data_IF_172080542469
#
_entry.id   IF_172080542469
#
_cell.length_a   1.000
_cell.length_b   1.000
_cell.length_c   1.000
_cell.angle_alpha   90.00
_cell.angle_beta   90.00
_cell.angle_gamma   90.00
#
_symmetry.space_group_name_H-M   'P 1'
#
loop_
_entity.id
_entity.type
_entity.pdbx_description
1 polymer ?
#
# COMPACT_ATOMS: atom_id res chain seq x y z
N UNK A 1 71.87 -32.40 -66.52
CA UNK A 1 71.20 -31.36 -67.52
C UNK A 1 69.63 -31.60 -66.31
N UNK A 2 69.78 -30.00 -65.86
CA UNK A 2 68.51 -29.77 -64.56
C UNK A 2 67.32 -29.76 -65.34
N UNK A 3 66.19 -30.45 -64.54
CA UNK A 3 64.87 -30.29 -64.85
C UNK A 3 64.27 -29.57 -63.41
N UNK A 4 63.64 -28.62 -63.90
CA UNK A 4 62.73 -27.69 -63.09
C UNK A 4 61.59 -28.18 -62.77
N UNK A 5 61.55 -28.60 -61.01
CA UNK A 5 60.23 -28.46 -60.71
C UNK A 5 60.33 -27.98 -59.20
N UNK A 6 59.02 -26.43 -58.81
CA UNK A 6 58.00 -25.50 -58.55
C UNK A 6 57.64 -26.91 -57.03
N UNK A 7 58.12 -25.87 -56.08
CA UNK A 7 57.17 -26.20 -54.95
C UNK A 7 56.32 -25.21 -54.10
N UNK A 8 55.45 -24.97 -54.51
CA UNK A 8 54.76 -23.26 -53.69
C UNK A 8 54.60 -23.15 -51.83
N UNK A 9 55.36 -22.47 -51.77
CA UNK A 9 55.24 -22.50 -50.28
C UNK A 9 53.55 -21.86 -49.36
N UNK A 10 53.20 -22.98 -48.87
CA UNK A 10 51.56 -22.23 -48.85
C UNK A 10 51.51 -22.01 -46.95
N UNK A 11 51.69 -21.04 -47.05
CA UNK A 11 51.83 -20.15 -45.43
C UNK A 11 50.59 -19.78 -45.05
N UNK A 12 49.63 -20.31 -44.16
CA UNK A 12 48.52 -20.19 -43.59
C UNK A 12 48.40 -19.01 -42.75
N UNK A 13 48.18 -17.67 -42.95
CA UNK A 13 48.07 -16.49 -42.06
C UNK A 13 46.66 -16.62 -41.27
N UNK A 14 46.98 -17.55 -40.11
CA UNK A 14 45.79 -17.24 -39.44
C UNK A 14 45.56 -15.31 -38.90
N UNK A 15 45.01 -15.10 -39.41
CA UNK A 15 44.58 -13.51 -39.03
C UNK A 15 43.63 -13.79 -38.21
N UNK A 16 44.01 -12.94 -36.69
CA UNK A 16 43.62 -12.94 -35.34
C UNK A 16 41.79 -11.78 -35.93
N UNK A 17 41.01 -11.80 -36.14
CA UNK A 17 39.79 -10.96 -36.43
C UNK A 17 39.55 -10.22 -34.82
N UNK A 18 40.43 -9.44 -34.36
CA UNK A 18 40.15 -9.04 -33.30
C UNK A 18 38.73 -7.69 -33.68
N UNK A 19 37.70 -8.00 -33.83
CA UNK A 19 36.64 -7.26 -33.91
C UNK A 19 36.55 -5.90 -32.72
N UNK A 20 36.86 -4.94 -32.32
CA UNK A 20 36.83 -4.15 -31.45
C UNK A 20 35.24 -4.14 -30.76
N UNK A 21 35.75 -4.69 -29.45
CA UNK A 21 33.95 -4.83 -28.78
C UNK A 21 33.80 -3.33 -28.13
N UNK A 22 33.27 -2.69 -28.54
CA UNK A 22 32.63 -1.25 -28.48
C UNK A 22 31.68 -0.88 -27.12
N UNK A 23 32.73 -0.82 -26.23
CA UNK A 23 32.14 -0.84 -24.91
C UNK A 23 30.59 0.12 -25.08
N UNK A 24 29.49 -0.29 -24.85
CA UNK A 24 28.29 0.39 -24.83
C UNK A 24 28.42 1.15 -24.11
N UNK A 25 28.93 2.21 -24.47
CA UNK A 25 28.58 3.64 -23.53
C UNK A 25 26.90 4.06 -23.43
N UNK A 26 26.67 3.48 -22.05
CA UNK A 26 24.92 4.21 -21.53
C UNK A 26 25.18 5.40 -22.21
N UNK A 27 23.26 5.83 -22.33
CA UNK A 27 23.17 6.93 -22.39
C UNK A 27 23.03 8.05 -21.26
N UNK A 28 23.25 8.66 -21.00
CA UNK A 28 23.55 9.98 -19.77
C UNK A 28 21.40 9.39 -19.30
N UNK A 29 21.49 9.26 -18.04
CA UNK A 29 20.26 8.63 -17.29
C UNK A 29 19.45 10.10 -17.15
N UNK A 30 18.17 10.17 -18.00
CA UNK A 30 17.29 11.02 -17.77
C UNK A 30 16.16 11.01 -16.54
N UNK A 31 16.46 11.41 -15.54
CA UNK A 31 15.87 11.19 -13.98
C UNK A 31 14.54 11.67 -14.13
N UNK A 32 13.19 11.25 -13.57
CA UNK A 32 12.01 11.77 -13.10
C UNK A 32 11.50 11.38 -11.77
N UNK A 33 11.19 12.69 -11.00
CA UNK A 33 10.94 12.10 -10.02
C UNK A 33 9.30 12.26 -9.86
N UNK A 34 8.76 11.39 -8.67
CA UNK A 34 7.27 11.13 -8.50
C UNK A 34 6.93 10.88 -6.96
N UNK A 35 5.95 11.72 -6.30
CA UNK A 35 5.18 11.52 -4.92
C UNK A 35 4.34 10.83 -4.71
N UNK A 36 4.69 9.30 -4.71
CA UNK A 36 3.66 8.34 -4.30
C UNK A 36 2.63 8.50 -3.28
N UNK A 37 2.65 9.28 -2.36
CA UNK A 37 2.20 9.38 -1.41
C UNK A 37 1.04 10.99 -1.93
N UNK A 38 1.60 11.89 -2.87
CA UNK A 38 0.62 12.57 -2.84
C UNK A 38 -0.27 11.97 -3.92
N UNK A 39 0.27 10.93 -5.21
CA UNK A 39 -0.08 10.39 -5.99
C UNK A 39 -1.52 9.66 -5.13
N UNK A 40 -1.52 8.69 -4.33
CA UNK A 40 -2.19 8.31 -3.28
C UNK A 40 -3.39 9.11 -3.05
N UNK A 41 -3.11 10.10 -2.11
CA UNK A 41 -3.73 11.49 -1.14
C UNK A 41 -4.54 11.95 -2.50
N UNK A 42 -4.25 12.53 -3.42
CA UNK A 42 -4.60 13.45 -4.37
C UNK A 42 -5.69 12.86 -5.57
N UNK A 43 -5.76 11.21 -5.96
CA UNK A 43 -6.25 10.65 -6.79
C UNK A 43 -7.39 10.71 -6.24
N UNK A 44 -8.43 10.52 -7.28
CA UNK A 44 -9.83 10.79 -6.80
C UNK A 44 -10.09 9.24 -6.43
N UNK A 45 -9.72 8.03 -7.22
CA UNK A 45 -9.53 6.69 -5.78
C UNK A 45 -9.28 6.61 -4.63
N UNK A 46 -8.50 7.46 -4.54
CA UNK A 46 -7.74 7.37 -3.02
C UNK A 46 -8.63 8.27 -2.37
N UNK A 47 -8.81 9.22 -2.59
CA UNK A 47 -9.94 10.08 -1.61
C UNK A 47 -11.17 9.39 -1.40
N UNK A 48 -11.84 8.84 -2.52
CA UNK A 48 -12.62 7.80 -2.45
C UNK A 48 -12.56 6.77 -1.34
N UNK A 49 -11.59 6.05 -1.62
CA UNK A 49 -11.61 5.46 -0.18
C UNK A 49 -11.05 5.85 1.11
N UNK A 50 -10.31 7.21 1.11
CA UNK A 50 -10.05 7.60 2.69
C UNK A 50 -11.72 8.03 3.49
N UNK A 51 -12.55 8.50 2.22
CA UNK A 51 -13.69 9.05 2.76
C UNK A 51 -14.25 7.81 2.90
N UNK A 52 -14.15 6.71 2.60
CA UNK A 52 -15.05 5.60 3.15
C UNK A 52 -14.22 4.53 4.28
N UNK A 53 -13.20 4.71 4.34
CA UNK A 53 -12.79 4.27 5.69
C UNK A 53 -12.32 5.39 6.54
N UNK A 54 -12.50 6.25 6.33
CA UNK A 54 -13.27 7.40 7.16
C UNK A 54 -14.31 6.96 8.18
N UNK A 55 -15.69 6.60 7.18
CA UNK A 55 -16.92 6.18 7.51
C UNK A 55 -16.64 5.09 8.52
N UNK A 56 -16.26 3.91 8.22
CA UNK A 56 -15.87 3.22 8.88
C UNK A 56 -15.65 3.45 10.59
N UNK A 57 -14.34 3.98 10.46
CA UNK A 57 -13.78 4.79 11.77
C UNK A 57 -14.56 5.27 12.68
N UNK A 58 -15.68 6.04 11.75
CA UNK A 58 -16.79 7.01 12.36
C UNK A 58 -17.70 6.14 12.92
N UNK A 59 -18.09 5.14 12.26
CA UNK A 59 -19.33 4.26 12.67
C UNK A 59 -18.68 3.10 13.93
N UNK A 60 -17.33 3.03 13.93
CA UNK A 60 -16.80 2.12 15.02
C UNK A 60 -16.69 2.62 16.32
N UNK A 61 -16.66 4.02 16.36
CA UNK A 61 -16.56 4.82 17.17
C UNK A 61 -17.73 5.07 18.18
N UNK A 62 -18.77 4.98 17.04
CA UNK A 62 -19.69 5.37 17.50
C UNK A 62 -20.36 4.07 18.28
N UNK A 63 -19.95 2.72 17.69
CA UNK A 63 -20.59 1.45 18.14
C UNK A 63 -19.93 1.45 19.49
N UNK A 64 -18.78 1.83 19.91
CA UNK A 64 -17.83 2.12 21.40
C UNK A 64 -18.39 3.03 22.29
N UNK A 65 -19.02 4.01 21.56
CA UNK A 65 -19.81 5.00 22.82
C UNK A 65 -21.21 4.52 22.97
N UNK A 66 -22.11 3.69 22.11
CA UNK A 66 -23.19 2.99 22.42
C UNK A 66 -22.94 2.07 23.45
N UNK A 67 -21.86 0.94 22.99
CA UNK A 67 -21.63 -0.05 24.04
C UNK A 67 -20.80 0.62 25.44
N UNK A 68 -20.00 1.50 25.94
CA UNK A 68 -19.83 2.16 27.21
C UNK A 68 -21.43 2.44 27.64
N UNK A 69 -22.22 3.41 26.84
CA UNK A 69 -23.35 3.62 27.40
C UNK A 69 -24.31 2.91 28.22
N UNK A 70 -24.40 1.70 27.32
CA UNK A 70 -25.09 0.14 27.81
C UNK A 70 -24.79 -0.26 28.64
N UNK A 71 -23.68 -0.73 28.65
CA UNK A 71 -23.37 -0.91 29.93
C UNK A 71 -22.89 -0.60 30.90
N UNK A 72 -22.58 0.66 30.85
CA UNK A 72 -22.59 1.32 32.19
C UNK A 72 -23.96 1.64 33.08
N UNK A 73 -25.24 2.05 31.93
CA UNK A 73 -26.37 1.64 32.50
C UNK A 73 -26.95 0.55 33.15
N UNK A 74 -26.52 -0.52 32.55
CA UNK A 74 -27.05 -2.51 33.00
C UNK A 74 -26.00 -1.68 33.93
N UNK A 75 -24.43 -1.81 34.62
CA UNK A 75 -23.66 -2.15 35.71
C UNK A 75 -24.59 -0.92 36.47
N UNK A 76 -25.04 0.48 36.15
CA UNK A 76 -25.17 0.88 37.40
C UNK A 76 -27.16 0.36 37.81
N UNK A 77 -27.59 0.09 36.98
CA UNK A 77 -28.99 -0.69 37.28
C UNK A 77 -28.86 -2.65 38.42
N UNK A 78 -27.54 -2.84 37.87
CA UNK A 78 -26.90 -4.01 38.67
C UNK A 78 -26.98 -3.81 40.14
N UNK A 79 -25.82 -2.88 40.61
CA UNK A 79 -25.36 -2.18 41.48
C UNK A 79 -26.40 -1.67 42.62
N UNK A 80 -27.47 -1.59 41.84
CA UNK A 80 -28.67 -0.73 42.93
C UNK A 80 -29.25 -2.05 43.47
N UNK A 81 -29.10 -3.19 42.49
CA UNK A 81 -30.30 -4.75 42.81
C UNK A 81 -29.12 -5.13 43.64
N UNK A 82 -27.79 -4.75 44.29
CA UNK A 82 -26.53 -5.50 45.13
C UNK A 82 -27.33 -6.43 46.39
N UNK A 83 -27.69 -7.48 46.68
CA UNK A 83 -28.18 -7.82 47.62
C UNK A 83 -27.06 -8.20 48.66
N UNK A 84 -27.54 -7.68 50.40
CA UNK A 84 -26.73 -7.21 51.25
C UNK A 84 -26.44 -8.89 52.38
N UNK A 85 -27.67 -9.92 51.95
CA UNK A 85 -27.22 -11.16 52.83
C UNK A 85 -27.11 -12.25 51.59
N UNK A 86 -26.12 -13.21 52.13
CA UNK A 86 -26.19 -14.47 51.25
C UNK A 86 -27.47 -15.25 51.12
N UNK A 87 -27.46 -16.02 49.56
CA UNK A 87 -28.55 -16.70 49.32
C UNK A 87 -29.00 -16.55 47.68
N UNK A 88 -30.25 -17.31 47.30
CA UNK A 88 -30.56 -17.16 46.07
C UNK A 88 -30.32 -15.88 45.34
N UNK A 89 -30.66 -14.83 46.13
CA UNK A 89 -30.75 -13.16 45.13
C UNK A 89 -29.48 -13.04 45.32
N UNK A 90 -28.20 -13.25 45.63
CA UNK A 90 -27.20 -13.20 45.53
C UNK A 90 -26.52 -14.01 44.56
N UNK A 91 -26.93 -15.24 44.87
CA UNK A 91 -26.07 -16.12 43.01
C UNK A 91 -26.57 -15.75 41.95
N UNK A 92 -28.36 -14.98 41.79
CA UNK A 92 -28.64 -14.49 40.78
C UNK A 92 -27.93 -13.28 40.15
N UNK A 93 -27.93 -12.04 41.22
CA UNK A 93 -26.88 -10.99 40.73
C UNK A 93 -25.67 -11.20 40.26
N UNK A 94 -24.52 -12.70 40.74
CA UNK A 94 -23.30 -12.75 40.84
C UNK A 94 -23.53 -13.54 38.95
N UNK A 95 -24.23 -14.36 38.87
CA UNK A 95 -24.57 -15.11 36.92
C UNK A 95 -24.95 -13.74 35.97
N UNK A 96 -25.59 -12.66 36.80
CA UNK A 96 -25.86 -11.42 35.99
C UNK A 96 -24.62 -10.62 35.54
N UNK A 97 -23.97 -10.16 37.09
CA UNK A 97 -22.35 -9.44 36.60
C UNK A 97 -21.38 -10.18 35.58
N UNK A 98 -21.55 -11.75 36.05
CA UNK A 98 -20.47 -12.32 34.99
C UNK A 98 -21.15 -12.51 33.38
N UNK A 99 -22.19 -12.24 32.90
CA UNK A 99 -23.06 -12.11 31.99
C UNK A 99 -22.45 -10.77 31.50
N UNK A 100 -22.55 -9.73 32.27
CA UNK A 100 -22.20 -8.40 31.58
C UNK A 100 -20.80 -8.35 31.04
N UNK A 101 -19.69 -8.68 32.41
CA UNK A 101 -18.43 -9.47 31.67
C UNK A 101 -18.27 -9.76 30.91
N UNK A 102 -18.81 -11.11 30.32
CA UNK A 102 -18.55 -12.07 29.06
C UNK A 102 -18.94 -10.99 28.21
N UNK A 103 -20.03 -10.50 28.23
CA UNK A 103 -20.61 -9.48 27.31
C UNK A 103 -19.51 -8.60 26.84
N UNK A 104 -19.28 -7.53 27.60
CA UNK A 104 -18.05 -6.82 27.59
C UNK A 104 -16.29 -7.45 26.64
N UNK A 105 -16.28 -8.80 27.19
CA UNK A 105 -14.99 -9.18 26.71
C UNK A 105 -15.56 -9.37 25.38
N UNK A 106 -16.69 -10.18 25.13
CA UNK A 106 -16.61 -10.21 23.25
C UNK A 106 -16.92 -8.96 22.43
N UNK A 107 -17.76 -8.18 23.47
CA UNK A 107 -17.61 -6.68 22.37
C UNK A 107 -16.13 -6.09 22.05
N UNK A 108 -14.66 -6.46 23.37
CA UNK A 108 -14.00 -5.80 22.47
C UNK A 108 -12.83 -6.33 22.01
N UNK A 109 -13.16 -8.15 21.92
CA UNK A 109 -12.74 -8.79 20.83
C UNK A 109 -13.45 -8.43 19.50
N UNK A 110 -15.10 -8.09 19.51
CA UNK A 110 -15.53 -7.89 17.92
C UNK A 110 -14.97 -6.24 17.52
N UNK A 111 -14.60 -5.18 18.40
CA UNK A 111 -14.27 -3.93 18.48
C UNK A 111 -12.80 -4.25 17.65
N UNK A 112 -11.91 -5.46 18.17
CA UNK A 112 -10.42 -5.19 18.13
C UNK A 112 -10.72 -5.72 16.82
N UNK A 113 -11.50 -6.89 16.39
CA UNK A 113 -11.16 -7.56 14.94
C UNK A 113 -11.60 -6.48 14.00
N UNK A 114 -12.71 -5.60 14.46
CA UNK A 114 -13.19 -4.36 13.28
C UNK A 114 -11.94 -3.35 13.18
N UNK A 115 -11.18 -2.96 13.98
CA UNK A 115 -9.85 -2.20 13.71
C UNK A 115 -9.24 -2.59 13.04
N UNK A 116 -8.57 -3.96 12.96
CA UNK A 116 -7.75 -4.80 12.25
C UNK A 116 -8.31 -4.95 11.32
N UNK A 117 -9.45 -4.97 10.92
CA UNK A 117 -9.83 -5.37 9.43
C UNK A 117 -9.51 -3.73 8.58
N UNK A 118 -10.16 -3.10 9.34
CA UNK A 118 -10.28 -1.71 8.75
C UNK A 118 -8.39 -1.00 8.55
N UNK A 119 -7.30 -1.24 9.56
CA UNK A 119 -6.20 -1.50 9.17
C UNK A 119 -5.66 -2.28 7.67
N UNK A 120 -6.02 -3.04 7.72
CA UNK A 120 -6.20 -4.15 6.33
C UNK A 120 -6.65 -3.51 5.33
N UNK A 121 -7.79 -2.93 5.06
CA UNK A 121 -8.36 -1.93 4.34
C UNK A 121 -7.77 -1.35 3.50
N UNK A 122 -6.96 -0.74 4.95
CA UNK A 122 -5.97 0.77 3.97
C UNK A 122 -4.83 0.23 3.42
N UNK A 123 -4.18 -0.94 4.39
CA UNK A 123 -3.33 -1.16 3.31
C UNK A 123 -3.35 -1.77 2.24
N UNK A 124 -4.48 -2.56 1.86
CA UNK A 124 -4.93 -3.14 0.62
C UNK A 124 -5.48 -1.88 -0.01
N UNK A 125 -5.61 -0.64 0.03
CA UNK A 125 -6.35 0.33 -1.11
C UNK A 125 -4.41 1.11 -1.37
N UNK A 126 -3.81 1.42 -0.63
CA UNK A 126 -2.22 1.69 -0.77
C UNK A 126 -1.72 0.60 -1.82
N UNK A 127 -1.57 -0.53 -1.86
CA UNK A 127 -1.38 -1.74 -2.54
C UNK A 127 -2.18 -1.48 -3.94
N UNK A 128 -3.58 -1.70 -4.01
CA UNK A 128 -4.39 -1.50 -5.55
C UNK A 128 -3.82 -0.33 -5.83
N UNK A 129 -3.90 0.73 -5.28
CA UNK A 129 -3.07 2.25 -5.87
C UNK A 129 -1.80 2.56 -6.23
N UNK A 130 -0.57 1.59 -5.91
CA UNK A 130 0.84 1.26 -6.19
C UNK A 130 0.92 0.12 -7.90
N UNK A 131 -0.14 -0.63 -7.24
CA UNK A 131 0.37 -1.31 -8.51
C UNK A 131 -0.58 -0.83 -9.84
N UNK A 132 -1.69 0.15 -9.98
CA UNK A 132 -2.55 0.99 -10.65
C UNK A 132 -1.33 1.90 -11.04
N UNK A 133 -0.59 2.44 -10.04
CA UNK A 133 0.04 3.72 -10.76
C UNK A 133 1.63 3.23 -11.20
N UNK A 134 1.70 1.92 -10.96
CA UNK A 134 3.41 1.76 -11.89
C UNK A 134 3.39 1.76 -13.38
N UNK A 135 2.40 0.85 -13.85
CA UNK A 135 2.59 1.15 -15.07
C UNK A 135 2.09 2.31 -15.91
N UNK A 136 1.32 3.36 -15.40
CA UNK A 136 1.74 5.03 -15.31
C UNK A 136 2.78 5.54 -15.31
N UNK A 137 3.14 5.74 -14.44
CA UNK A 137 4.75 6.08 -14.43
C UNK A 137 5.50 5.46 -15.43
N UNK A 138 5.65 4.39 -15.43
CA UNK A 138 6.44 3.77 -16.90
C UNK A 138 6.43 4.32 -18.00
N UNK A 139 4.63 4.90 -18.42
CA UNK A 139 4.12 5.69 -19.64
C UNK A 139 4.55 6.82 -19.72
N UNK A 140 4.28 7.46 -18.29
CA UNK A 140 4.85 8.94 -18.27
C UNK A 140 6.24 9.01 -18.62
N UNK A 141 7.06 8.03 -17.54
CA UNK A 141 9.02 7.87 -18.20
C UNK A 141 8.78 7.81 -19.53
N UNK A 142 8.54 6.99 -20.32
CA UNK A 142 9.07 6.49 -21.63
C UNK A 142 8.36 7.63 -22.71
N UNK A 143 7.00 8.14 -22.31
CA UNK A 143 7.13 9.96 -23.04
C UNK A 143 7.83 11.01 -22.89
N UNK A 144 8.60 10.77 -21.25
CA UNK A 144 9.59 11.92 -21.05
C UNK A 144 11.21 11.71 -21.71
N UNK A 145 11.54 10.56 -21.76
CA UNK A 145 12.82 9.97 -22.10
C UNK A 145 13.52 9.43 -20.60
N UNK A 146 12.76 9.73 -19.83
CA UNK A 146 13.35 8.95 -18.23
C UNK A 146 13.73 7.74 -18.19
N UNK A 147 14.70 7.39 -17.70
CA UNK A 147 15.33 5.81 -17.61
C UNK A 147 15.56 5.58 -16.46
N UNK A 148 14.69 6.22 -15.64
CA UNK A 148 14.82 6.13 -13.86
C UNK A 148 13.84 7.43 -13.47
N UNK A 149 12.88 6.69 -12.36
CA UNK A 149 12.46 7.45 -11.34
C UNK A 149 12.81 7.10 -10.16
N UNK A 150 13.01 8.79 -9.25
CA UNK A 150 13.27 8.37 -7.87
C UNK A 150 12.15 9.08 -6.68
N UNK A 151 11.38 8.18 -5.64
CA UNK A 151 10.81 9.03 -5.17
C UNK A 151 10.94 10.02 -4.41
N UNK A 152 10.02 11.31 -4.68
CA UNK A 152 10.59 12.63 -3.78
C UNK A 152 10.99 12.48 -2.45
N UNK A 153 10.76 11.57 -1.57
CA UNK A 153 11.46 11.53 -0.10
C UNK A 153 12.83 11.21 0.18
N UNK A 154 13.16 10.67 -1.16
CA UNK A 154 14.58 10.23 -1.20
C UNK A 154 15.28 11.22 -1.85
N UNK A 155 14.55 12.63 -2.32
CA UNK A 155 15.68 13.67 -3.20
C UNK A 155 15.57 14.91 -1.97
N UNK A 156 16.81 16.09 -1.40
CA UNK A 156 16.82 16.99 -1.39
C UNK A 156 16.55 17.99 -2.20
N UNK A 157 16.24 18.30 -3.01
CA UNK A 157 15.97 19.63 -4.01
C UNK A 157 15.71 18.98 -5.62
N UNK A 158 14.95 19.45 -6.21
CA UNK A 158 15.11 18.76 -7.60
C UNK A 158 14.07 20.11 -8.48
N UNK A 159 14.43 19.89 -9.75
CA UNK A 159 13.77 21.12 -10.54
C UNK A 159 12.21 20.45 -10.85
N UNK A 160 11.61 21.51 -10.54
CA UNK A 160 10.07 20.86 -11.12
C UNK A 160 9.59 20.79 -12.17
N UNK A 161 10.54 20.79 -13.09
CA UNK A 161 10.01 20.26 -14.51
C UNK A 161 10.82 18.50 -14.51
N UNK A 162 11.10 18.20 -13.49
CA UNK A 162 11.40 16.79 -13.26
C UNK A 162 10.18 15.82 -12.71
N UNK A 163 9.28 16.75 -11.81
CA UNK A 163 8.26 15.91 -11.27
C UNK A 163 7.44 15.72 -11.99
N UNK A 164 6.44 14.05 -12.19
CA UNK A 164 5.94 13.80 -12.92
C UNK A 164 4.50 13.32 -11.99
N UNK A 165 4.40 14.06 -10.83
CA UNK A 165 3.66 13.34 -9.99
C UNK A 165 2.33 13.88 -10.65
N UNK A 166 2.04 15.07 -10.85
CA UNK A 166 0.71 16.02 -11.39
C UNK A 166 0.06 14.83 -12.56
N UNK A 167 1.01 14.62 -13.74
CA UNK A 167 0.90 13.99 -14.94
C UNK A 167 0.41 12.50 -14.73
N UNK A 168 1.02 11.95 -13.45
CA UNK A 168 0.37 10.25 -12.69
C UNK A 168 -1.03 10.14 -12.25
N UNK A 169 -1.28 11.61 -11.45
CA UNK A 169 -2.43 11.64 -10.88
C UNK A 169 -3.56 11.52 -11.94
N UNK A 170 -3.11 12.47 -12.87
CA UNK A 170 -4.40 12.61 -14.02
C UNK A 170 -4.48 11.42 -15.03
N UNK A 171 -3.68 10.81 -14.89
CA UNK A 171 -3.54 9.51 -15.96
C UNK A 171 -4.25 8.34 -14.85
N UNK A 172 -4.35 8.54 -13.35
CA UNK A 172 -4.30 7.27 -12.62
C UNK A 172 -6.09 7.34 -12.13
N UNK A 173 -6.79 8.61 -12.33
CA UNK A 173 -8.16 9.09 -12.16
C UNK A 173 -8.54 8.62 -13.72
N UNK A 174 -8.36 8.57 -14.64
CA UNK A 174 -8.41 7.90 -15.91
C UNK A 174 -8.91 6.43 -15.60
N UNK A 175 -7.90 5.98 -15.25
CA UNK A 175 -7.71 4.37 -15.33
C UNK A 175 -8.46 3.63 -14.38
N UNK A 176 -8.01 4.64 -13.26
CA UNK A 176 -8.78 3.64 -11.90
C UNK A 176 -9.36 4.39 -11.21
N UNK A 177 -10.85 5.46 -11.70
CA UNK A 177 -12.03 6.07 -11.15
C UNK A 177 -12.77 5.73 -9.61
N UNK A 178 -12.21 4.70 -8.81
CA UNK A 178 -12.92 4.10 -7.96
C UNK A 178 -11.95 2.52 -7.66
N UNK A 179 -11.94 2.25 -5.93
CA UNK A 179 -11.47 1.25 -5.81
C UNK A 179 -12.66 0.24 -4.26
N UNK A 180 -12.27 -1.02 -4.78
CA UNK A 180 -12.93 -1.61 -3.53
C UNK A 180 -12.38 -1.86 -2.42
N UNK A 181 -13.27 -1.45 -1.41
CA UNK A 181 -12.91 -2.03 -0.73
C UNK A 181 -13.09 -3.02 0.16
N UNK A 182 -12.27 -3.77 0.72
CA UNK A 182 -12.31 -5.17 1.43
C UNK A 182 -13.53 -4.84 2.72
N UNK A 183 -14.21 -6.13 2.73
CA UNK A 183 -15.06 -6.10 3.78
C UNK A 183 -14.46 -6.30 5.85
#
# INVERSE_FOLDING_TARGET
MMITKMLRALALAAGLVTSPLTAQTLPAPVIAIVDLDEVITNSIAGKQAQAELKKRVDALQTRVNTLRTSFGSEEQSLLKTRPTATGPAATAWEIKARDIQARKAQAEQQLAGQSQRNDAARRDVVRQLNDAATPIITAVMRKRGASITLAKGATLQYLPALDITKEVIARLDRSLPRITLKP
#
